data_IF_939829515620
#
_entry.id   IF_939829515620
#
_cell.length_a   1.000
_cell.length_b   1.000
_cell.length_c   1.000
_cell.angle_alpha   90.00
_cell.angle_beta   90.00
_cell.angle_gamma   90.00
#
_symmetry.space_group_name_H-M   'P 1'
#
loop_
_entity.id
_entity.type
_entity.pdbx_description
1 polymer ?
#
# COMPACT_ATOMS: atom_id res chain seq x y z
N UNK A 1 0.68 -1.74 4.50
CA UNK A 1 1.87 -1.64 5.33
C UNK A 1 2.93 -2.58 4.51
N UNK A 2 3.51 -2.47 3.36
CA UNK A 2 4.33 -2.79 2.80
C UNK A 2 4.77 -1.75 1.89
N UNK A 3 6.12 -1.81 1.07
CA UNK A 3 6.69 -1.24 0.35
C UNK A 3 7.53 -2.59 -0.50
N UNK A 4 7.44 -1.59 -1.85
CA UNK A 4 8.44 -2.34 -3.18
C UNK A 4 9.58 -2.57 -2.37
N UNK A 5 10.31 -4.03 -2.45
CA UNK A 5 11.76 -4.63 -1.88
C UNK A 5 12.73 -4.53 -2.98
N UNK A 6 13.32 -3.04 -3.26
CA UNK A 6 13.85 -2.57 -4.49
C UNK A 6 14.94 -1.59 -4.11
N UNK A 7 15.89 -1.13 -4.83
CA UNK A 7 17.52 -0.37 -4.44
C UNK A 7 16.51 0.83 -3.75
N UNK A 8 16.78 1.74 -2.73
CA UNK A 8 16.41 2.91 -2.36
C UNK A 8 16.47 3.95 -3.19
N UNK A 9 15.45 4.70 -3.44
CA UNK A 9 15.80 5.65 -4.55
C UNK A 9 15.28 5.60 -5.86
N UNK A 10 14.61 4.11 -6.28
CA UNK A 10 14.62 3.59 -7.59
C UNK A 10 12.77 3.26 -7.26
N UNK A 11 12.54 2.80 -8.69
CA UNK A 11 11.18 2.88 -9.03
C UNK A 11 10.68 1.60 -9.98
N UNK A 12 9.41 1.02 -9.90
CA UNK A 12 8.97 -0.30 -11.36
C UNK A 12 7.62 0.45 -11.84
N UNK A 13 8.24 0.96 -12.93
CA UNK A 13 7.20 1.03 -14.34
C UNK A 13 6.45 -0.14 -14.60
N UNK A 14 4.72 0.44 -14.70
CA UNK A 14 3.82 -0.38 -15.36
C UNK A 14 3.37 -0.02 -16.76
N UNK A 15 3.55 -0.48 -17.79
CA UNK A 15 3.15 0.20 -19.18
C UNK A 15 1.30 -0.36 -19.32
N UNK A 16 0.41 0.30 -19.51
CA UNK A 16 -0.80 0.12 -20.21
C UNK A 16 -0.93 -1.17 -20.20
N UNK A 17 -1.60 -2.19 -19.65
CA UNK A 17 -2.16 -3.82 -19.77
C UNK A 17 -1.17 -4.34 -19.09
N UNK A 18 0.33 -4.25 -19.18
CA UNK A 18 1.30 -4.40 -18.10
C UNK A 18 1.12 -5.73 -16.60
N UNK A 19 0.99 -6.82 -16.70
CA UNK A 19 1.09 -7.50 -15.53
C UNK A 19 2.82 -7.98 -14.90
N UNK A 20 2.75 -8.08 -13.87
CA UNK A 20 4.14 -8.41 -12.95
C UNK A 20 4.48 -8.55 -11.65
N UNK A 21 4.53 -9.10 -11.44
CA UNK A 21 5.26 -10.16 -9.96
C UNK A 21 5.98 -8.83 -9.37
N UNK A 22 5.97 -8.66 -8.55
CA UNK A 22 6.88 -7.46 -7.56
C UNK A 22 6.82 -8.07 -5.81
N UNK A 23 8.13 -7.72 -5.77
CA UNK A 23 8.72 -8.38 -4.07
C UNK A 23 8.50 -7.09 -3.31
N UNK A 24 7.73 -7.46 -2.45
CA UNK A 24 7.50 -6.70 -0.83
C UNK A 24 7.60 -6.91 0.25
N UNK A 25 8.36 -5.99 1.03
CA UNK A 25 8.47 -5.64 2.44
C UNK A 25 8.09 -5.23 3.49
N UNK A 26 7.64 -5.61 4.25
CA UNK A 26 7.25 -4.63 5.17
C UNK A 26 7.51 -3.58 5.65
N UNK A 27 7.20 -2.98 6.04
CA UNK A 27 6.95 -1.44 6.66
C UNK A 27 7.94 -1.44 7.83
N UNK A 28 8.80 -1.16 8.31
CA UNK A 28 9.71 -1.31 9.75
C UNK A 28 9.64 0.29 10.72
N UNK A 29 10.06 -0.04 11.69
CA UNK A 29 10.31 1.27 12.68
C UNK A 29 8.78 1.10 13.08
N UNK A 30 8.09 2.45 13.47
CA UNK A 30 6.82 2.45 14.27
C UNK A 30 5.72 2.03 13.29
N UNK A 31 6.30 2.10 12.12
CA UNK A 31 4.71 1.02 11.17
C UNK A 31 3.96 2.17 11.39
N UNK A 32 3.67 3.34 10.94
CA UNK A 32 2.99 4.26 10.81
C UNK A 32 3.05 4.85 9.72
N UNK A 33 2.14 5.04 8.70
CA UNK A 33 1.62 5.67 7.47
C UNK A 33 0.71 6.99 7.35
N UNK A 34 1.54 7.81 6.79
CA UNK A 34 0.64 9.11 6.26
C UNK A 34 0.58 9.41 4.96
N UNK A 35 -0.20 10.45 4.18
CA UNK A 35 0.09 10.89 2.82
C UNK A 35 -0.29 9.53 2.13
N UNK A 36 -0.61 10.04 0.78
CA UNK A 36 -0.68 9.21 -0.11
C UNK A 36 -1.93 9.42 -0.56
N UNK A 37 -2.93 8.24 -0.77
CA UNK A 37 -4.22 8.06 -0.36
C UNK A 37 -5.04 8.56 0.38
N UNK A 38 -4.74 8.70 1.58
CA UNK A 38 -5.07 8.79 2.65
C UNK A 38 -5.81 7.34 3.29
N UNK A 39 -5.78 6.52 3.24
CA UNK A 39 -6.43 5.30 3.40
C UNK A 39 -6.22 4.74 4.88
N UNK A 40 -5.17 4.89 5.46
CA UNK A 40 -4.12 4.45 6.67
C UNK A 40 -4.69 5.70 7.69
N UNK A 41 -3.60 6.72 7.34
CA UNK A 41 -3.71 8.04 7.99
C UNK A 41 -3.32 7.11 9.84
N UNK A 42 -2.16 6.39 10.17
CA UNK A 42 -1.91 5.69 11.27
C UNK A 42 -1.18 4.66 11.48
N UNK A 43 -1.43 4.15 12.35
CA UNK A 43 0.08 2.66 12.94
C UNK A 43 -1.08 1.80 11.94
N UNK A 44 0.01 1.18 11.75
CA UNK A 44 -1.08 -0.66 11.03
C UNK A 44 -1.12 -1.77 11.97
N UNK A 45 -2.04 -1.02 12.55
CA UNK A 45 -2.66 -2.16 13.21
C UNK A 45 -3.63 -3.17 12.39
N UNK A 46 -4.54 -3.85 12.93
CA UNK A 46 -5.78 -4.64 12.36
C UNK A 46 -6.71 -3.68 12.31
N UNK A 47 -7.60 -2.59 13.24
CA UNK A 47 -8.66 -1.83 12.89
C UNK A 47 -8.16 -0.69 12.06
N UNK A 48 -7.09 0.04 12.26
CA UNK A 48 -6.72 0.44 10.69
C UNK A 48 -6.67 0.08 9.38
N UNK A 49 -6.37 -1.22 9.46
CA UNK A 49 -6.02 -2.32 8.17
C UNK A 49 -7.73 -2.69 7.54
N UNK A 50 -8.88 -2.64 8.65
CA UNK A 50 -10.03 -2.84 8.61
C UNK A 50 -10.60 -1.52 7.57
N UNK A 51 -10.11 -0.35 7.97
CA UNK A 51 -10.96 0.89 7.42
C UNK A 51 -9.70 1.28 6.43
N UNK A 52 -8.83 0.83 6.09
CA UNK A 52 -8.61 0.91 5.21
C UNK A 52 -8.96 0.46 4.24
N UNK A 53 -9.18 -1.05 3.99
CA UNK A 53 -9.84 -1.58 3.27
C UNK A 53 -11.05 -1.20 2.91
N UNK A 54 -11.82 -0.89 3.94
CA UNK A 54 -13.39 -0.52 3.61
C UNK A 54 -13.46 0.84 2.65
N UNK A 55 -12.75 1.68 3.03
CA UNK A 55 -11.80 3.52 1.99
C UNK A 55 -11.34 2.70 0.79
N UNK A 56 -11.13 2.49 0.64
CA UNK A 56 -9.96 1.44 -0.76
C UNK A 56 -11.41 0.82 -1.68
N UNK A 57 -12.32 0.36 -0.84
CA UNK A 57 -13.75 -0.07 -1.82
C UNK A 57 -13.97 1.29 -2.22
N UNK A 58 -15.07 1.98 -0.61
CA UNK A 58 -15.74 2.71 -1.22
C UNK A 58 -15.15 3.58 -2.22
N UNK A 59 -13.73 3.98 -2.34
CA UNK A 59 -13.15 5.02 -3.55
C UNK A 59 -12.82 4.40 -4.67
N UNK A 60 -12.90 3.00 -5.02
CA UNK A 60 -12.79 2.37 -6.33
C UNK A 60 -11.52 1.71 -6.35
N UNK A 61 -10.67 1.57 -5.35
CA UNK A 61 -9.26 0.86 -5.58
C UNK A 61 -9.91 -0.34 -6.02
N UNK A 62 -8.98 -1.03 -7.06
CA UNK A 62 -9.27 -2.51 -7.39
C UNK A 62 -7.88 -3.28 -6.54
N UNK A 63 -8.80 -4.38 -6.73
CA UNK A 63 -8.15 -5.71 -5.39
C UNK A 63 -9.03 -5.73 -3.93
N UNK A 64 -9.27 -4.49 -3.80
CA UNK A 64 -9.78 -4.03 -1.81
C UNK A 64 -10.84 -5.10 -1.30
N UNK A 65 -10.81 -6.08 -2.27
CA UNK A 65 -12.03 -6.95 -1.24
C UNK A 65 -11.36 -8.46 -0.78
#
# INVERSE_FOLDING_TARGET
GFRLNIPSGTAVRFEPGESKKVGLVAVDGERVVYGGSDLIAGSLNEENKTAALARAKERGFLGAG
#
